data_IF_033442764521
#
_entry.id   IF_033442764521
#
_cell.length_a   1.000
_cell.length_b   1.000
_cell.length_c   1.000
_cell.angle_alpha   90.00
_cell.angle_beta   90.00
_cell.angle_gamma   90.00
#
_symmetry.space_group_name_H-M   'P 1'
#
loop_
_entity.id
_entity.type
_entity.pdbx_description
1 polymer ?
#
# COMPACT_ATOMS: atom_id res chain seq x y z
N UNK A 1 -40.24 12.17 -19.01
CA UNK A 1 -40.06 10.59 -19.53
C UNK A 1 -39.64 10.58 -20.96
N UNK A 2 -39.65 11.66 -21.91
CA UNK A 2 -39.53 12.04 -23.52
C UNK A 2 -37.72 12.51 -23.75
N UNK A 3 -37.34 12.97 -22.50
CA UNK A 3 -35.73 13.72 -22.84
C UNK A 3 -34.81 12.48 -22.44
N UNK A 4 -34.91 11.80 -21.61
CA UNK A 4 -33.81 10.90 -21.32
C UNK A 4 -33.63 9.67 -22.55
N UNK A 5 -34.93 9.37 -23.00
CA UNK A 5 -34.49 8.41 -24.45
C UNK A 5 -34.15 9.05 -25.53
N UNK A 6 -34.34 10.67 -25.86
CA UNK A 6 -33.68 11.05 -26.71
C UNK A 6 -32.27 11.51 -26.81
N UNK A 7 -31.53 10.92 -25.45
CA UNK A 7 -30.19 11.53 -24.96
C UNK A 7 -29.79 10.44 -25.20
N UNK A 8 -30.59 9.38 -25.04
CA UNK A 8 -29.52 7.65 -25.11
C UNK A 8 -29.27 7.45 -26.44
N UNK A 9 -30.59 7.57 -27.17
CA UNK A 9 -30.37 7.71 -28.87
C UNK A 9 -29.79 8.06 -29.59
N UNK A 10 -29.58 9.58 -29.08
CA UNK A 10 -28.56 10.82 -29.83
C UNK A 10 -26.96 9.93 -29.49
N UNK A 11 -26.89 9.38 -28.37
CA UNK A 11 -25.67 9.04 -27.80
C UNK A 11 -24.98 8.13 -28.53
N UNK A 12 -26.12 6.95 -29.24
CA UNK A 12 -25.75 5.97 -29.43
C UNK A 12 -25.36 6.50 -31.25
N UNK A 13 -26.49 6.96 -31.75
CA UNK A 13 -26.23 7.46 -33.00
C UNK A 13 -25.45 8.48 -33.16
N UNK A 14 -24.66 8.88 -32.54
CA UNK A 14 -23.41 9.38 -32.37
C UNK A 14 -22.15 8.67 -32.38
N UNK A 15 -22.46 7.55 -31.84
CA UNK A 15 -21.53 6.11 -31.99
C UNK A 15 -21.10 5.55 -32.77
N UNK A 16 -22.62 5.29 -33.32
CA UNK A 16 -22.11 4.73 -34.75
C UNK A 16 -22.18 5.49 -36.02
N UNK A 17 -22.26 6.96 -36.20
CA UNK A 17 -21.53 7.80 -37.02
C UNK A 17 -19.95 8.11 -36.76
N UNK A 18 -19.94 7.77 -35.70
CA UNK A 18 -18.19 8.29 -35.47
C UNK A 18 -17.30 6.70 -35.62
N UNK A 19 -18.24 5.76 -35.94
CA UNK A 19 -18.05 4.17 -35.93
C UNK A 19 -18.16 4.30 -37.58
N UNK A 20 -18.91 4.75 -37.90
CA UNK A 20 -19.18 4.36 -39.69
C UNK A 20 -18.19 5.12 -40.39
N UNK A 21 -17.64 6.60 -40.00
CA UNK A 21 -16.73 7.54 -40.01
C UNK A 21 -15.80 7.02 -40.30
N UNK A 22 -14.75 6.50 -39.00
CA UNK A 22 -13.75 5.81 -39.06
C UNK A 22 -13.32 4.39 -39.19
N UNK A 23 -14.52 3.75 -39.70
CA UNK A 23 -14.51 2.55 -40.29
C UNK A 23 -14.41 2.73 -41.96
N UNK A 24 -14.99 4.16 -42.32
CA UNK A 24 -14.85 4.28 -43.91
C UNK A 24 -13.51 5.25 -44.12
N UNK A 25 -12.85 5.87 -42.80
CA UNK A 25 -11.32 6.16 -43.50
C UNK A 25 -10.04 5.48 -43.21
N UNK A 26 -10.53 4.05 -42.98
CA UNK A 26 -9.52 3.31 -42.61
C UNK A 26 -9.12 2.29 -44.18
N UNK A 27 -8.23 1.61 -44.71
CA UNK A 27 -8.47 0.84 -45.47
C UNK A 27 -8.37 -0.65 -45.49
N UNK A 28 -8.44 -0.95 -43.73
CA UNK A 28 -8.85 -2.45 -43.18
C UNK A 28 -9.60 -2.13 -42.18
N UNK A 29 -10.70 -3.22 -41.89
CA UNK A 29 -11.81 -3.25 -40.87
C UNK A 29 -10.99 -3.42 -39.44
N UNK A 30 -11.53 -3.00 -38.52
CA UNK A 30 -11.22 -2.80 -37.16
C UNK A 30 -11.89 -3.93 -36.61
N UNK A 31 -11.40 -5.04 -35.74
CA UNK A 31 -12.36 -5.89 -35.21
C UNK A 31 -11.72 -5.48 -33.48
N UNK A 32 -12.73 -5.32 -32.41
CA UNK A 32 -12.56 -5.04 -31.71
C UNK A 32 -12.65 -6.04 -30.70
N UNK A 33 -11.06 -6.34 -30.46
CA UNK A 33 -10.36 -7.76 -29.95
C UNK A 33 -11.00 -8.05 -28.45
N UNK A 34 -10.98 -6.56 -27.45
CA UNK A 34 -11.42 -6.65 -26.56
C UNK A 34 -12.91 -5.77 -25.70
N UNK A 35 -13.51 -5.89 -25.38
CA UNK A 35 -14.49 -5.22 -24.45
C UNK A 35 -15.04 -5.36 -23.45
N UNK A 36 -14.62 -4.10 -22.29
CA UNK A 36 -15.47 -4.32 -21.17
C UNK A 36 -16.44 -2.91 -20.53
N UNK A 37 -16.89 -3.13 -20.49
CA UNK A 37 -17.94 -2.43 -19.96
C UNK A 37 -18.45 -2.28 -18.27
N UNK A 38 -17.46 -1.73 -17.32
CA UNK A 38 -18.11 -1.22 -15.73
C UNK A 38 -18.66 -0.21 -16.00
N UNK A 39 -19.93 -0.63 -15.40
CA UNK A 39 -21.08 0.57 -14.69
C UNK A 39 -20.03 1.57 -13.85
N UNK A 40 -20.18 2.54 -13.97
CA UNK A 40 -20.04 3.34 -12.59
C UNK A 40 -20.25 3.26 -11.16
N UNK A 41 -21.41 2.69 -11.04
CA UNK A 41 -21.83 2.41 -10.64
C UNK A 41 -21.56 1.42 -8.88
N UNK A 42 -20.99 0.31 -10.10
CA UNK A 42 -20.40 -0.46 -9.86
C UNK A 42 -18.65 -0.43 -8.95
N UNK A 43 -18.48 0.29 -9.36
CA UNK A 43 -17.02 1.07 -9.51
C UNK A 43 -17.10 1.77 -8.39
N UNK A 44 -17.87 2.87 -8.15
CA UNK A 44 -18.49 3.44 -6.55
C UNK A 44 -18.07 2.55 -5.30
N UNK A 45 -19.36 1.51 -5.35
CA UNK A 45 -19.48 0.71 -4.53
C UNK A 45 -18.86 0.17 -4.14
N UNK A 46 -17.48 -0.57 -5.15
CA UNK A 46 -16.15 -1.01 -4.70
C UNK A 46 -15.73 -0.52 -3.91
N UNK A 47 -15.26 0.33 -4.07
CA UNK A 47 -14.15 1.42 -3.86
C UNK A 47 -14.52 1.73 -2.45
N UNK A 48 -15.81 1.70 -1.90
CA UNK A 48 -16.54 2.04 -0.51
C UNK A 48 -16.13 0.96 0.27
N UNK A 49 -16.88 0.13 -0.38
CA UNK A 49 -17.00 -1.30 0.12
C UNK A 49 -15.08 -1.96 0.63
N UNK A 50 -14.20 -1.27 -0.17
CA UNK A 50 -12.84 -1.63 -0.51
C UNK A 50 -12.53 -0.49 1.26
N UNK A 51 -12.75 0.78 0.98
CA UNK A 51 -12.78 1.53 2.09
C UNK A 51 -13.14 0.98 3.73
N UNK A 52 -14.29 0.75 3.21
CA UNK A 52 -14.58 -0.10 4.92
C UNK A 52 -13.71 -1.25 5.37
N UNK A 53 -13.81 -1.98 4.33
CA UNK A 53 -12.97 -3.25 4.62
C UNK A 53 -11.26 -3.02 5.23
N UNK A 54 -10.63 -1.77 4.42
CA UNK A 54 -9.44 -1.30 5.14
C UNK A 54 -9.42 -0.31 6.34
N UNK A 55 -10.18 -0.39 6.63
CA UNK A 55 -10.17 0.68 7.87
C UNK A 55 -10.76 -0.34 9.21
N UNK A 56 -11.79 -1.12 8.68
CA UNK A 56 -11.89 -2.51 9.71
C UNK A 56 -10.34 -3.33 10.19
N UNK A 57 -10.10 -3.59 9.16
CA UNK A 57 -8.62 -4.75 9.21
C UNK A 57 -7.85 -3.76 10.09
N UNK A 58 -7.54 -2.36 9.66
CA UNK A 58 -6.94 -1.81 10.46
C UNK A 58 -7.06 -1.27 11.88
N UNK A 59 -8.50 -1.24 12.46
CA UNK A 59 -8.38 -1.23 13.83
C UNK A 59 -8.42 -2.64 14.63
N UNK A 60 -8.93 -3.45 13.68
CA UNK A 60 -8.57 -5.02 13.95
C UNK A 60 -6.80 -5.11 14.11
N UNK A 61 -5.99 -4.50 13.06
CA UNK A 61 -4.24 -5.02 13.62
C UNK A 61 -3.98 -3.93 14.19
N UNK A 62 -4.45 -2.79 14.88
CA UNK A 62 -4.20 -1.91 15.91
C UNK A 62 -4.17 -2.27 17.55
N UNK A 63 -6.25 -3.08 17.86
CA UNK A 63 -5.94 -3.90 18.56
C UNK A 63 -5.29 -4.98 19.22
N UNK A 64 -4.67 -5.86 18.16
CA UNK A 64 -3.81 -6.80 18.20
C UNK A 64 -2.45 -6.65 18.68
N UNK A 65 -2.24 -5.66 17.84
CA UNK A 65 -0.39 -4.82 18.27
C UNK A 65 -0.57 -4.16 19.16
N UNK A 66 -1.89 -3.47 20.25
CA UNK A 66 -1.32 -3.00 21.19
C UNK A 66 -1.82 -3.94 22.32
N UNK A 67 -2.56 -5.21 21.90
CA UNK A 67 -2.74 -6.44 23.12
C UNK A 67 -1.68 -6.83 23.07
N UNK A 68 -0.85 -7.19 22.21
CA UNK A 68 0.35 -8.09 22.36
C UNK A 68 1.63 -7.68 22.46
N UNK A 69 1.75 -6.20 21.92
CA UNK A 69 3.19 -5.97 22.42
C UNK A 69 2.92 -4.25 23.36
N UNK A 70 1.76 -3.92 23.78
CA UNK A 70 2.18 -2.46 24.51
C UNK A 70 2.36 -1.39 24.03
N UNK A 71 3.63 -0.95 24.68
CA UNK A 71 4.18 0.51 23.87
C UNK A 71 4.50 0.14 22.77
N UNK A 72 5.36 -0.81 22.43
CA UNK A 72 6.07 -0.87 21.33
C UNK A 72 4.61 -1.30 19.93
N UNK A 73 3.44 -1.42 20.52
CA UNK A 73 1.90 -1.99 19.90
C UNK A 73 1.82 -0.77 19.53
N UNK A 74 1.66 0.47 20.65
CA UNK A 74 0.67 1.82 20.41
C UNK A 74 2.00 2.70 19.25
N UNK A 75 3.36 2.96 19.21
CA UNK A 75 4.27 3.31 18.55
C UNK A 75 3.62 2.86 17.17
N UNK A 76 3.96 1.61 17.13
CA UNK A 76 3.15 1.23 15.96
C UNK A 76 2.41 1.03 15.18
N UNK A 77 1.46 1.45 15.88
CA UNK A 77 -0.32 2.05 15.19
C UNK A 77 0.03 3.48 15.03
N UNK A 78 0.71 3.94 15.11
CA UNK A 78 1.08 5.28 15.00
C UNK A 78 2.07 5.45 13.43
N UNK A 79 2.79 4.62 13.75
CA UNK A 79 3.37 4.59 12.40
C UNK A 79 3.11 4.02 11.56
N UNK A 80 2.21 2.80 11.40
CA UNK A 80 0.77 2.78 10.39
C UNK A 80 0.35 3.70 10.07
N UNK A 81 -0.24 4.76 10.92
CA UNK A 81 -1.12 5.60 10.32
C UNK A 81 -0.14 6.95 9.58
N UNK A 82 0.90 6.88 9.74
CA UNK A 82 2.09 7.80 9.46
C UNK A 82 2.30 7.40 8.04
N UNK A 83 2.26 5.87 7.69
CA UNK A 83 2.60 5.11 6.74
C UNK A 83 1.51 5.24 5.59
N UNK A 84 0.25 4.70 6.20
CA UNK A 84 -0.97 5.01 5.18
C UNK A 84 -1.09 6.89 4.51
N UNK A 85 -0.54 7.81 5.30
CA UNK A 85 -0.90 8.71 5.12
C UNK A 85 0.19 9.26 3.90
N UNK A 86 1.32 8.87 4.44
CA UNK A 86 2.45 8.89 3.18
C UNK A 86 2.16 7.97 1.95
N UNK A 87 1.59 7.60 2.03
CA UNK A 87 1.24 6.50 0.63
C UNK A 87 0.18 7.44 0.17
N UNK A 88 -1.13 7.53 0.60
CA UNK A 88 -1.98 8.32 0.26
C UNK A 88 -1.34 10.02 -0.59
N UNK A 89 -0.31 10.00 0.04
CA UNK A 89 -0.23 11.70 -0.18
C UNK A 89 1.21 11.66 -1.40
N UNK A 90 1.78 10.40 -1.47
CA UNK A 90 2.72 10.06 -2.56
C UNK A 90 1.84 9.74 -4.04
N UNK A 91 0.99 8.72 -3.72
CA UNK A 91 -0.15 8.31 -5.03
C UNK A 91 -1.11 9.75 -5.53
N UNK A 92 -1.52 10.28 -4.42
CA UNK A 92 -2.17 11.65 -4.54
C UNK A 92 -1.29 12.82 -5.85
N UNK A 93 0.10 12.49 -5.89
CA UNK A 93 0.75 13.45 -6.32
C UNK A 93 1.46 14.89 -5.74
N UNK A 94 0.91 14.79 -4.14
CA UNK A 94 1.22 15.64 -3.68
C UNK A 94 2.92 16.09 -3.18
N UNK A 95 3.39 14.80 -3.71
CA UNK A 95 5.41 15.25 -4.37
C UNK A 95 5.21 15.37 -5.55
N UNK A 96 6.32 15.95 -5.87
CA UNK A 96 6.48 16.74 -7.35
C UNK A 96 7.35 15.69 -7.70
N UNK A 97 8.03 14.78 -7.47
CA UNK A 97 8.65 13.38 -7.95
C UNK A 97 7.61 12.38 -8.15
N UNK A 98 6.36 12.60 -7.87
CA UNK A 98 5.60 11.40 -7.92
C UNK A 98 4.52 11.76 -9.25
N UNK A 99 4.29 11.51 -9.93
CA UNK A 99 2.97 12.19 -11.33
C UNK A 99 1.95 11.81 -10.25
N UNK A 100 0.58 12.12 -10.22
CA UNK A 100 -0.66 12.25 -9.50
C UNK A 100 -1.18 10.76 -10.16
N UNK A 101 -1.46 10.02 -9.89
CA UNK A 101 -1.75 8.78 -10.38
C UNK A 101 -3.38 8.30 -10.22
N UNK A 102 -4.16 7.86 -11.45
CA UNK A 102 -5.48 7.38 -10.88
C UNK A 102 -5.69 6.37 -10.12
N UNK A 103 -5.96 6.13 -9.21
CA UNK A 103 -6.56 5.09 -7.88
C UNK A 103 -7.13 4.18 -8.45
N UNK A 104 -7.01 2.95 -9.33
CA UNK A 104 -7.86 1.43 -9.39
C UNK A 104 -8.05 0.76 -8.47
N UNK A 105 -8.95 -0.30 -8.75
CA UNK A 105 -9.38 -1.28 -7.52
C UNK A 105 -8.30 -2.02 -6.87
N UNK A 106 -7.29 -2.46 -7.78
CA UNK A 106 -6.27 -3.68 -7.80
C UNK A 106 -4.91 -2.10 -6.79
N UNK A 107 -5.18 -1.26 -7.26
CA UNK A 107 -4.30 0.01 -6.78
C UNK A 107 -4.50 -0.09 -5.11
N UNK A 108 -5.47 0.10 -5.15
CA UNK A 108 -6.56 0.04 -3.64
C UNK A 108 -5.85 -1.14 -2.67
N UNK A 109 -6.32 -2.50 -3.35
CA UNK A 109 -5.50 -3.74 -2.84
C UNK A 109 -3.98 -3.51 -2.62
N UNK A 110 -3.38 -2.73 -3.52
CA UNK A 110 -2.12 -2.90 -2.69
C UNK A 110 -1.65 -1.83 -2.15
N UNK A 111 -2.33 -0.67 -1.80
CA UNK A 111 -2.10 0.39 -0.51
C UNK A 111 -2.36 -0.73 0.45
N UNK A 112 -3.71 -1.60 0.45
CA UNK A 112 -3.94 -2.32 2.04
C UNK A 112 -3.18 -3.71 2.18
N UNK A 113 -2.48 -3.98 0.95
CA UNK A 113 -1.11 -5.01 1.36
C UNK A 113 -0.09 -4.35 1.73
N UNK A 114 0.22 -3.14 1.41
CA UNK A 114 1.52 -2.22 1.83
C UNK A 114 1.28 -2.56 3.60
N UNK A 115 0.06 -2.07 4.13
CA UNK A 115 -0.19 -2.06 5.30
C UNK A 115 0.42 -3.20 6.45
N UNK A 116 -0.13 -3.97 5.84
CA UNK A 116 -0.06 -6.00 5.92
C UNK A 116 1.43 -5.50 6.14
N UNK A 117 2.08 -5.51 5.52
CA UNK A 117 3.88 -5.50 5.27
C UNK A 117 4.43 -4.33 6.28
N UNK A 118 3.56 -3.58 6.47
CA UNK A 118 4.16 -2.68 7.19
C UNK A 118 4.09 -3.09 9.14
N UNK A 119 2.97 -3.98 9.23
CA UNK A 119 2.72 -4.21 10.55
C UNK A 119 3.93 -4.95 10.92
N UNK A 120 4.25 -6.04 9.84
CA UNK A 120 5.39 -7.28 9.95
C UNK A 120 6.75 -6.65 10.18
N UNK A 121 6.99 -5.76 9.86
CA UNK A 121 8.30 -4.47 10.22
C UNK A 121 8.06 -4.27 11.72
N UNK A 122 6.73 -3.52 11.84
CA UNK A 122 6.66 -3.60 13.38
C UNK A 122 6.97 -4.69 14.49
N UNK A 123 6.24 -5.69 14.59
CA UNK A 123 5.90 -6.94 14.81
C UNK A 123 7.56 -7.44 14.95
N UNK A 124 8.26 -7.96 14.18
CA UNK A 124 9.67 -7.94 13.88
C UNK A 124 10.54 -7.40 14.50
N UNK A 125 10.11 -5.82 14.78
CA UNK A 125 11.15 -4.84 15.64
C UNK A 125 10.90 -5.34 17.24
N UNK A 126 9.63 -5.12 17.50
CA UNK A 126 9.00 -5.94 18.70
C UNK A 126 9.31 -6.20 19.36
N UNK A 127 9.49 -8.05 18.21
CA UNK A 127 9.99 -9.12 19.07
C UNK A 127 11.64 -8.95 19.28
N UNK A 128 12.02 -8.69 18.70
CA UNK A 128 13.95 -9.00 18.49
C UNK A 128 13.84 -7.59 19.78
N UNK A 129 13.37 -6.63 19.96
CA UNK A 129 13.33 -5.90 21.32
C UNK A 129 13.25 -7.15 22.51
N UNK A 130 11.98 -7.29 22.82
CA UNK A 130 11.80 -8.49 23.33
C UNK A 130 12.32 -9.66 23.96
N UNK A 131 13.05 -10.13 22.87
CA UNK A 131 13.84 -11.40 22.77
C UNK A 131 15.38 -10.68 23.74
N UNK A 132 15.86 -9.49 23.80
CA UNK A 132 16.89 -8.65 23.86
C UNK A 132 16.71 -8.07 25.59
N UNK A 133 15.56 -8.33 25.72
CA UNK A 133 14.74 -7.59 27.10
C UNK A 133 14.95 -9.00 27.59
N UNK A 134 14.41 -10.16 27.83
CA UNK A 134 14.53 -11.49 28.29
C UNK A 134 16.07 -12.05 28.08
N UNK A 135 17.11 -11.61 27.32
CA UNK A 135 18.41 -11.80 27.63
C UNK A 135 18.93 -10.80 28.83
N UNK A 136 18.20 -10.05 29.61
CA UNK A 136 19.10 -9.61 30.61
C UNK A 136 19.46 -8.43 30.22
N UNK A 137 19.28 -7.97 29.15
CA UNK A 137 19.54 -6.53 28.59
C UNK A 137 18.83 -5.68 28.89
N UNK A 138 19.53 -4.31 29.37
CA UNK A 138 19.36 -2.63 29.89
C UNK A 138 17.92 -2.36 28.92
N UNK A 139 17.47 -1.78 29.04
CA UNK A 139 15.98 -0.99 28.00
C UNK A 139 16.80 -0.47 26.54
N UNK A 140 17.98 0.35 27.23
CA UNK A 140 18.64 1.05 25.94
C UNK A 140 19.43 0.19 24.84
N UNK A 141 19.76 -0.87 25.56
CA UNK A 141 20.82 -1.62 25.12
C UNK A 141 19.86 -2.59 24.40
N UNK A 142 18.19 -2.62 24.66
CA UNK A 142 17.39 -3.71 23.84
C UNK A 142 16.94 -3.22 22.81
N UNK A 143 16.95 -1.60 22.96
CA UNK A 143 16.17 -1.06 22.19
C UNK A 143 17.29 -1.02 21.04
N UNK A 144 18.21 -0.26 20.90
CA UNK A 144 19.32 -0.16 19.99
C UNK A 144 19.62 -1.60 19.69
N UNK A 145 20.03 -2.77 19.88
CA UNK A 145 19.93 -3.80 19.44
C UNK A 145 19.19 -4.57 18.73
N UNK A 146 17.36 -4.60 19.19
CA UNK A 146 16.54 -5.16 19.19
C UNK A 146 16.34 -4.48 17.62
N UNK A 147 16.20 -3.14 17.21
CA UNK A 147 16.24 -2.25 15.92
C UNK A 147 17.26 -2.54 15.35
N UNK A 148 18.50 -2.24 15.47
CA UNK A 148 19.51 -3.18 14.50
C UNK A 148 19.18 -4.40 13.91
N UNK A 149 18.98 -5.60 14.86
CA UNK A 149 19.30 -6.51 14.50
C UNK A 149 17.80 -7.15 13.79
N UNK A 150 16.68 -6.05 13.49
CA UNK A 150 15.60 -6.44 13.10
C UNK A 150 15.64 -6.03 11.64
N UNK A 151 16.37 -4.87 11.54
CA UNK A 151 16.86 -4.40 9.84
C UNK A 151 16.92 -5.49 8.76
N UNK A 152 18.38 -6.11 9.02
CA UNK A 152 18.42 -7.20 8.04
C UNK A 152 17.03 -7.90 7.63
N UNK A 153 16.16 -8.48 8.13
CA UNK A 153 15.37 -9.57 8.28
C UNK A 153 14.09 -8.82 7.62
N UNK A 154 13.87 -7.54 8.39
CA UNK A 154 13.11 -6.49 7.32
C UNK A 154 13.20 -5.93 5.80
N UNK A 155 14.85 -5.66 5.70
CA UNK A 155 15.13 -5.71 3.96
C UNK A 155 15.01 -6.87 3.22
N UNK A 156 15.23 -8.03 4.08
CA UNK A 156 15.59 -9.54 3.02
C UNK A 156 13.79 -9.57 2.87
N UNK A 157 12.53 -9.21 3.66
CA UNK A 157 11.65 -9.82 3.60
C UNK A 157 10.87 -8.53 2.61
N UNK A 158 11.21 -7.38 2.41
CA UNK A 158 10.95 -6.39 1.10
C UNK A 158 11.47 -6.17 0.36
N UNK A 159 12.69 -6.80 0.19
CA UNK A 159 13.17 -7.00 -1.52
C UNK A 159 12.44 -7.66 -2.27
N UNK A 160 11.86 -9.04 -1.86
CA UNK A 160 11.18 -9.83 -2.87
C UNK A 160 9.87 -8.63 -3.39
N UNK A 161 9.31 -8.16 -2.63
CA UNK A 161 8.00 -7.13 -3.04
C UNK A 161 8.57 -5.98 -3.54
N UNK A 162 9.90 -5.47 -3.65
CA UNK A 162 10.50 -4.68 -4.46
C UNK A 162 10.38 -4.82 -5.44
N UNK A 163 11.10 -5.89 -5.57
CA UNK A 163 11.22 -6.92 -7.10
C UNK A 163 10.16 -7.08 -8.06
N UNK A 164 9.01 -7.84 -7.06
CA UNK A 164 8.10 -8.26 -7.96
C UNK A 164 7.22 -6.58 -7.98
N UNK A 165 7.05 -5.47 -6.94
CA UNK A 165 6.51 -4.65 -7.78
C UNK A 165 7.07 -3.73 -9.16
N UNK A 166 8.34 -3.72 -9.37
CA UNK A 166 9.12 -2.94 -10.48
C UNK A 166 8.51 -4.40 -11.76
N UNK A 167 9.23 -5.51 -11.64
CA UNK A 167 8.44 -5.73 -12.62
C UNK A 167 6.81 -5.90 -13.10
N UNK A 168 6.15 -5.93 -12.35
CA UNK A 168 4.75 -5.54 -12.57
C UNK A 168 4.83 -4.09 -13.38
N UNK A 169 5.53 -2.89 -13.04
CA UNK A 169 5.81 -1.69 -14.06
C UNK A 169 5.77 -1.57 -14.90
N UNK A 170 6.73 -2.67 -14.85
CA UNK A 170 8.21 -2.64 -16.22
C UNK A 170 7.28 -3.48 -17.10
N UNK A 171 6.50 -4.67 -17.29
CA UNK A 171 5.79 -5.52 -17.60
C UNK A 171 4.38 -4.90 -18.13
N UNK A 172 3.70 -4.23 -17.08
CA UNK A 172 2.20 -3.68 -16.90
C UNK A 172 2.48 -1.75 -17.22
N UNK A 173 3.28 -1.41 -17.29
CA UNK A 173 3.69 0.09 -17.66
C UNK A 173 3.10 0.54 -19.13
N UNK A 174 3.23 2.13 -19.30
CA UNK A 174 3.24 2.20 -20.33
C UNK A 174 4.10 2.69 -21.27
N UNK A 175 5.46 2.59 -20.34
CA UNK A 175 7.26 1.84 -20.96
C UNK A 175 7.29 0.23 -21.44
N UNK A 176 6.33 -0.26 -22.13
CA UNK A 176 6.66 -1.34 -21.98
C UNK A 176 8.10 -2.29 -23.03
N UNK A 177 8.89 -2.12 -21.64
CA UNK A 177 10.08 -2.63 -22.44
C UNK A 177 10.28 -4.20 -22.59
N UNK A 178 9.35 -4.82 -22.33
CA UNK A 178 8.71 -6.44 -22.46
C UNK A 178 7.96 -6.30 -23.36
N UNK A 179 7.40 -5.43 -24.12
CA UNK A 179 6.30 -5.78 -25.06
C UNK A 179 6.75 -6.26 -26.15
N UNK A 180 8.49 -6.72 -26.26
CA UNK A 180 8.33 -7.41 -27.39
C UNK A 180 8.46 -8.85 -27.11
N UNK A 181 8.07 -9.62 -25.87
CA UNK A 181 7.98 -10.90 -25.19
C UNK A 181 6.53 -11.37 -24.83
N UNK A 182 5.99 -9.96 -24.50
CA UNK A 182 4.64 -10.36 -23.89
C UNK A 182 3.42 -9.87 -24.38
N UNK A 183 3.41 -9.26 -25.89
CA UNK A 183 2.85 -8.32 -26.28
C UNK A 183 2.23 -6.36 -25.37
N UNK A 184 1.32 -6.33 -26.33
CA UNK A 184 0.72 -5.28 -25.92
C UNK A 184 -0.31 -5.40 -24.62
N UNK A 185 0.47 -4.76 -23.70
CA UNK A 185 -0.59 -5.21 -22.37
C UNK A 185 -1.38 -3.89 -22.00
N UNK A 186 -2.61 -4.16 -21.93
CA UNK A 186 -3.98 -3.22 -22.27
C UNK A 186 -4.30 -2.63 -20.58
N UNK A 187 -3.54 -3.61 -19.78
CA UNK A 187 -3.88 -2.88 -18.57
C UNK A 187 -3.13 -2.14 -17.55
N UNK A 188 -3.78 -1.01 -17.19
CA UNK A 188 -3.30 -0.42 -16.37
C UNK A 188 -3.45 0.02 -14.81
N UNK A 189 -4.29 -1.37 -14.93
CA UNK A 189 -5.03 -1.86 -13.71
C UNK A 189 -3.72 -2.53 -12.69
N UNK A 190 -2.82 -3.25 -13.62
CA UNK A 190 -2.01 -4.08 -12.81
C UNK A 190 -0.67 -2.92 -12.63
N UNK A 191 -0.46 -2.50 -13.55
CA UNK A 191 0.72 -1.29 -13.27
C UNK A 191 0.32 0.09 -11.95
N UNK A 192 -1.36 0.01 -11.91
CA UNK A 192 -1.66 0.69 -10.67
C UNK A 192 -1.21 -0.08 -9.01
N UNK A 193 -1.43 -1.28 -9.13
CA UNK A 193 -1.50 -2.40 -8.38
C UNK A 193 0.16 -2.47 -7.97
N UNK A 194 1.27 -2.07 -8.84
CA UNK A 194 2.52 -2.54 -8.73
C UNK A 194 2.94 -1.15 -8.34
N UNK A 195 2.61 -0.20 -8.79
CA UNK A 195 3.40 0.97 -8.26
C UNK A 195 2.75 1.54 -6.92
N UNK A 196 1.68 1.26 -6.51
CA UNK A 196 0.82 1.56 -5.05
C UNK A 196 1.51 0.77 -3.87
N UNK A 197 1.98 -0.34 -4.44
CA UNK A 197 2.57 -1.59 -3.83
C UNK A 197 4.22 -0.98 -3.47
N UNK A 198 4.77 -0.62 -4.49
CA UNK A 198 6.45 0.20 -4.33
C UNK A 198 6.32 0.88 -3.27
N UNK A 199 4.95 2.03 -3.33
CA UNK A 199 5.25 3.30 -2.94
C UNK A 199 4.79 2.90 -1.40
N UNK A 200 4.08 2.10 -1.15
CA UNK A 200 3.78 1.49 0.28
C UNK A 200 4.99 1.13 0.85
N UNK A 201 5.88 0.09 0.12
CA UNK A 201 6.99 -0.19 0.36
C UNK A 201 8.10 0.56 1.24
N UNK A 202 8.20 1.56 0.44
CA UNK A 202 8.73 2.99 0.80
C UNK A 202 8.31 3.53 1.53
N UNK A 203 7.14 4.15 1.84
CA UNK A 203 6.65 4.54 2.60
C UNK A 203 6.58 3.45 4.45
N UNK A 204 6.70 2.18 3.96
CA UNK A 204 6.78 1.62 5.23
C UNK A 204 8.11 1.72 5.36
N UNK A 205 9.23 1.80 4.86
CA UNK A 205 10.80 1.69 5.43
C UNK A 205 11.14 3.24 6.07
N UNK A 206 10.60 4.26 5.32
CA UNK A 206 10.60 5.55 6.12
C UNK A 206 9.54 5.87 7.72
N UNK A 207 8.26 5.18 7.60
CA UNK A 207 7.77 5.22 8.81
C UNK A 207 7.82 3.92 9.93
N UNK A 208 7.39 3.08 9.15
CA UNK A 208 7.52 1.38 9.66
C UNK A 208 9.62 1.37 10.42
N UNK A 209 10.27 2.01 9.75
CA UNK A 209 11.28 1.28 10.32
C UNK A 209 12.20 2.73 10.82
N UNK A 210 12.29 4.06 9.95
CA UNK A 210 13.18 5.04 10.60
C UNK A 210 12.72 6.01 11.67
N UNK A 211 11.04 6.32 11.11
CA UNK A 211 10.30 6.95 12.62
C UNK A 211 9.96 6.23 13.59
N UNK A 212 9.51 5.00 13.56
CA UNK A 212 9.39 3.56 14.31
C UNK A 212 10.55 4.07 15.72
N UNK A 213 11.92 3.82 15.17
CA UNK A 213 12.96 3.71 15.96
C UNK A 213 13.23 4.97 16.61
N UNK A 214 13.08 6.32 16.15
CA UNK A 214 13.22 7.44 16.78
C UNK A 214 11.98 7.39 17.86
N UNK A 215 10.99 7.33 17.54
CA UNK A 215 9.87 7.16 18.37
C UNK A 215 10.09 6.12 19.34
N UNK A 216 10.03 4.99 19.37
CA UNK A 216 10.68 4.31 20.36
C UNK A 216 11.76 4.45 21.54
N UNK A 217 12.47 5.40 20.80
CA UNK A 217 13.74 6.14 21.75
C UNK A 217 13.39 6.66 22.36
N UNK A 218 12.54 7.88 21.60
CA UNK A 218 11.94 8.96 22.41
C UNK A 218 11.05 8.61 23.54
N UNK A 219 10.16 7.86 23.09
CA UNK A 219 9.27 7.33 24.31
C UNK A 219 9.84 6.57 25.53
N UNK A 220 10.86 6.20 25.41
CA UNK A 220 11.67 5.24 26.30
C UNK A 220 12.58 6.38 27.04
N UNK A 221 12.82 7.85 26.97
CA UNK A 221 13.18 9.03 27.66
C UNK A 221 12.54 9.00 28.05
N UNK A 222 11.33 8.95 28.40
CA UNK A 222 10.14 9.35 29.40
C UNK A 222 10.13 8.13 30.61
N UNK A 223 10.90 9.20 31.92
CA UNK A 223 10.64 8.14 32.86
C UNK A 223 9.45 7.21 33.55
N UNK A 224 8.56 7.79 33.47
CA UNK A 224 7.39 6.87 33.68
C UNK A 224 7.15 5.81 32.36
N UNK A 225 7.23 5.92 31.52
CA UNK A 225 7.32 4.74 30.29
C UNK A 225 8.48 3.62 30.30
N UNK A 226 9.40 3.79 31.29
CA UNK A 226 10.60 3.41 31.15
C UNK A 226 10.33 2.30 31.95
N UNK A 227 9.38 1.26 31.74
CA UNK A 227 9.15 0.04 32.58
C UNK A 227 9.34 -0.91 31.58
N UNK A 228 10.80 -1.60 31.87
CA UNK A 228 10.77 -3.20 31.06
C UNK A 228 9.83 -4.54 30.75
N UNK A 229 8.51 -3.82 31.22
CA UNK A 229 7.16 -4.85 31.21
C UNK A 229 6.22 -4.04 30.28
N UNK A 230 6.29 -2.87 29.99
CA UNK A 230 5.68 -2.24 28.91
C UNK A 230 6.30 -2.56 27.95
N UNK A 231 7.70 -3.03 27.51
CA UNK A 231 8.34 -3.32 26.29
C UNK A 231 8.18 -5.15 26.02
N UNK A 232 7.23 -5.70 26.63
CA UNK A 232 7.43 -7.14 26.89
C UNK A 232 8.11 -7.74 27.67
N UNK A 233 8.95 -7.12 28.84
CA UNK A 233 9.84 -7.80 29.55
C UNK A 233 9.33 -8.19 31.03
N UNK A 234 10.11 -9.41 31.59
CA UNK A 234 9.53 -9.80 32.44
C UNK A 234 9.03 -8.84 33.90
N UNK A 235 7.86 -8.87 34.67
CA UNK A 235 7.17 -7.80 35.07
C UNK A 235 8.11 -7.72 36.54
N UNK A 236 8.70 -8.80 36.71
CA UNK A 236 9.76 -8.49 38.21
C UNK A 236 11.44 -8.09 38.17
N UNK A 237 11.56 -7.26 36.99
CA UNK A 237 12.75 -7.07 37.64
C UNK A 237 12.70 -5.25 37.54
#
# INVERSE_FOLDING_TARGET
>A
VGSEMCIRNRAKEAQDLASKINAGALPFQLETSNYGTISATLGENSLVAMAYAGVIAFIIIAIIMILFYRLPGFVAVISLLGQMGLAIAAVSGYFPVFSSFTMTLPGIAGLILSIGMGVDCNVITAERIKEELKAGRTLDGALERGTKNSLSAIVDGNMTVIIVSIILMLVFGPANILSIIFGESTTGTIYSFGYTLLVGVIANFIMGVFCTRIMLRSVAGFKFLRKKWLFGGAKND
#
